data_IF_238708500142
#
_entry.id   IF_238708500142
#
_cell.length_a   1.000
_cell.length_b   1.000
_cell.length_c   1.000
_cell.angle_alpha   90.00
_cell.angle_beta   90.00
_cell.angle_gamma   90.00
#
_symmetry.space_group_name_H-M   'P 1'
#
loop_
_entity.id
_entity.type
_entity.pdbx_description
1 polymer ?
#
# COMPACT_ATOMS: atom_id res chain seq x y z
N UNK A 1 -15.60 0.67 1.94
CA UNK A 1 -14.38 -0.05 1.65
C UNK A 1 -13.75 1.54 1.45
N UNK A 2 -12.37 1.73 1.96
CA UNK A 2 -11.73 3.10 2.65
C UNK A 2 -10.87 2.97 1.05
N UNK A 3 -10.54 3.97 0.50
CA UNK A 3 -9.81 4.63 -0.46
C UNK A 3 -9.04 5.92 0.02
N UNK A 4 -7.91 5.77 0.35
CA UNK A 4 -7.17 6.76 0.71
C UNK A 4 -5.85 7.33 -0.25
N UNK A 5 -6.13 7.79 -1.04
CA UNK A 5 -5.12 8.16 -2.54
C UNK A 5 -3.87 9.43 -1.98
N UNK A 6 -2.95 9.09 -2.80
CA UNK A 6 -1.75 9.96 -2.81
C UNK A 6 -1.46 10.74 -1.04
N UNK A 7 -0.96 9.43 -0.43
CA UNK A 7 -0.88 10.12 0.88
C UNK A 7 0.21 11.24 0.83
N UNK A 8 0.51 12.44 1.84
CA UNK A 8 1.40 12.74 2.19
C UNK A 8 1.51 12.85 4.15
N UNK A 9 2.16 13.38 4.52
CA UNK A 9 2.21 13.98 5.62
C UNK A 9 1.84 15.30 6.01
N UNK A 10 0.50 15.19 6.91
CA UNK A 10 0.01 16.63 7.12
C UNK A 10 0.47 17.51 8.52
N UNK A 11 1.12 16.55 9.36
CA UNK A 11 1.40 17.03 10.51
C UNK A 11 2.78 15.69 11.41
N UNK A 12 3.47 16.56 11.85
CA UNK A 12 4.12 15.58 13.09
C UNK A 12 4.34 16.26 14.30
N UNK A 13 4.58 15.44 15.05
CA UNK A 13 4.29 15.80 16.60
C UNK A 13 5.15 14.93 17.64
N UNK A 14 5.90 15.91 18.56
CA UNK A 14 6.73 15.27 19.18
C UNK A 14 5.88 15.74 20.14
N UNK A 15 5.59 13.77 21.11
CA UNK A 15 5.17 13.78 22.48
C UNK A 15 6.14 12.98 23.42
N UNK A 16 5.76 13.61 24.93
CA UNK A 16 6.51 13.57 26.07
C UNK A 16 6.77 12.14 26.11
N UNK A 17 7.68 11.26 26.20
CA UNK A 17 8.21 9.73 26.41
C UNK A 17 8.55 8.75 24.62
N UNK A 18 8.15 9.43 24.02
CA UNK A 18 8.62 9.01 22.67
C UNK A 18 9.87 9.64 22.11
N UNK A 19 10.95 8.68 21.32
CA UNK A 19 11.81 8.78 20.67
C UNK A 19 11.17 9.68 19.10
N UNK A 20 10.94 9.20 18.67
CA UNK A 20 10.26 9.53 17.46
C UNK A 20 8.81 10.58 17.26
N UNK A 21 8.96 11.27 16.40
CA UNK A 21 7.36 12.23 16.16
C UNK A 21 6.83 11.04 15.74
N UNK A 22 5.46 11.57 16.06
CA UNK A 22 4.21 10.57 15.59
C UNK A 22 3.98 11.47 14.26
N UNK A 23 3.78 10.82 13.21
CA UNK A 23 3.27 11.16 11.86
C UNK A 23 1.60 10.79 11.94
N UNK A 24 1.20 12.08 11.22
CA UNK A 24 -0.24 12.57 10.67
C UNK A 24 -0.43 12.51 9.06
N UNK A 25 -1.19 11.91 8.77
CA UNK A 25 -1.51 11.60 7.01
C UNK A 25 -2.43 11.88 6.61
N UNK A 26 -2.67 13.14 5.49
CA UNK A 26 -3.89 13.18 4.51
C UNK A 26 -3.45 12.61 3.01
N UNK A 27 -5.25 12.33 2.79
CA UNK A 27 -5.21 11.93 1.22
C UNK A 27 -4.89 13.44 0.16
N UNK A 28 -5.39 12.88 -0.99
CA UNK A 28 -5.19 13.45 -1.76
C UNK A 28 -6.44 15.01 -1.88
N UNK A 29 -7.60 14.76 -1.36
CA UNK A 29 -8.41 15.09 -0.83
C UNK A 29 -8.71 16.45 0.43
N UNK A 30 -7.55 15.67 1.23
CA UNK A 30 -7.45 16.63 2.53
C UNK A 30 -8.26 15.43 3.88
N UNK A 31 -8.53 14.12 3.94
CA UNK A 31 -9.00 13.20 4.59
C UNK A 31 -8.12 13.24 5.54
N UNK A 32 -8.66 12.81 6.69
CA UNK A 32 -7.14 12.33 8.09
C UNK A 32 -7.94 11.31 7.51
N UNK A 33 -6.04 10.30 7.73
CA UNK A 33 -5.62 8.58 7.47
C UNK A 33 -6.93 8.19 9.26
N UNK A 34 -6.61 8.54 9.95
CA UNK A 34 -6.99 8.26 11.63
C UNK A 34 -8.52 8.34 11.66
N UNK A 35 -8.98 9.49 11.75
CA UNK A 35 -10.39 10.01 11.40
C UNK A 35 -10.80 9.09 10.15
N UNK A 36 -10.85 8.83 9.57
CA UNK A 36 -11.57 8.10 8.02
C UNK A 36 -11.47 5.99 8.81
N UNK A 37 -10.04 5.55 8.90
CA UNK A 37 -9.98 4.70 9.41
C UNK A 37 -11.01 3.89 10.85
N UNK A 38 -11.21 4.81 11.55
CA UNK A 38 -11.74 4.43 13.19
C UNK A 38 -13.09 5.04 12.61
N UNK A 39 -13.38 5.78 11.55
CA UNK A 39 -14.51 5.59 11.02
C UNK A 39 -14.97 4.35 10.63
N UNK A 40 -14.66 4.32 9.38
CA UNK A 40 -14.96 3.58 8.55
C UNK A 40 -14.83 2.20 8.48
N UNK A 41 -13.65 1.79 8.92
CA UNK A 41 -13.10 0.34 8.99
C UNK A 41 -13.60 -1.02 10.00
N UNK A 42 -14.44 -1.89 9.47
CA UNK A 42 -15.50 -2.74 10.34
C UNK A 42 -14.51 -4.23 11.08
N UNK A 43 -13.22 -3.82 10.60
CA UNK A 43 -12.35 -5.23 10.86
C UNK A 43 -12.64 -6.63 10.28
N UNK A 44 -12.88 -6.41 8.85
CA UNK A 44 -13.13 -7.70 8.49
C UNK A 44 -12.33 -8.22 7.17
N UNK A 45 -11.83 -6.06 6.29
CA UNK A 45 -11.14 -6.26 5.24
C UNK A 45 -9.89 -6.29 5.31
N UNK A 46 -9.03 -6.36 4.37
CA UNK A 46 -7.49 -6.53 4.18
C UNK A 46 -7.31 -5.07 3.72
N UNK A 47 -5.84 -4.26 3.79
CA UNK A 47 -5.41 -3.21 2.95
C UNK A 47 -4.27 -3.51 2.16
N UNK A 48 -4.25 -2.97 0.77
CA UNK A 48 -3.09 -3.01 0.33
C UNK A 48 -2.18 -1.64 -0.06
N UNK A 49 -1.75 -1.27 0.23
CA UNK A 49 -1.04 0.12 -0.48
C UNK A 49 -0.14 -0.28 -1.54
N UNK A 50 -0.18 0.60 -2.61
CA UNK A 50 -0.40 1.01 -3.90
C UNK A 50 1.13 1.93 -4.38
N UNK A 51 2.27 2.03 -4.70
CA UNK A 51 3.22 2.83 -4.96
C UNK A 51 2.46 3.63 -6.32
N UNK A 52 3.04 4.82 -6.71
CA UNK A 52 2.92 5.44 -7.38
C UNK A 52 2.99 4.71 -8.97
N UNK A 53 4.11 3.83 -8.96
CA UNK A 53 3.89 3.02 -10.36
C UNK A 53 2.64 2.12 -10.72
N UNK A 54 1.82 2.14 -9.62
CA UNK A 54 0.76 1.65 -9.47
C UNK A 54 1.28 -0.74 -9.07
N UNK A 55 2.06 -0.53 -8.53
CA UNK A 55 2.24 -1.99 -7.62
C UNK A 55 2.30 -1.54 -6.24
N UNK A 56 1.56 -3.03 -5.81
CA UNK A 56 1.53 -3.62 -4.22
C UNK A 56 2.94 -3.53 -3.68
N UNK A 57 3.11 -2.23 -3.38
CA UNK A 57 4.39 -2.93 -2.20
C UNK A 57 4.15 -3.42 -0.84
N UNK A 58 3.30 -2.87 0.01
CA UNK A 58 2.57 -3.61 1.09
C UNK A 58 1.08 -4.32 1.52
N UNK A 59 0.91 -5.06 2.32
CA UNK A 59 -0.39 -5.41 2.95
C UNK A 59 -0.69 -5.58 3.97
N UNK A 60 -1.91 -5.49 4.44
CA UNK A 60 -1.94 -5.84 6.27
C UNK A 60 -3.62 -6.41 6.25
N UNK A 61 -4.10 -7.38 7.17
CA UNK A 61 -5.12 -7.50 7.72
C UNK A 61 -5.52 -6.28 8.69
N UNK A 62 -5.07 -5.86 8.93
CA UNK A 62 -5.34 -4.45 10.40
C UNK A 62 -4.54 -3.40 9.30
N UNK A 63 -4.95 -2.00 9.62
CA UNK A 63 -4.91 -1.46 9.03
C UNK A 63 -3.51 -0.07 9.88
N UNK A 64 -3.74 -0.50 11.50
CA UNK A 64 -2.78 -0.30 12.12
C UNK A 64 -1.26 -0.54 11.98
N UNK A 65 -1.33 -1.99 11.21
CA UNK A 65 -0.15 -2.75 11.06
C UNK A 65 0.61 -2.54 9.05
N UNK A 66 -0.44 -1.19 9.11
CA UNK A 66 0.20 -1.09 7.30
C UNK A 66 0.89 0.17 7.51
N UNK A 67 2.36 -0.03 6.91
CA UNK A 67 3.10 1.29 6.83
C UNK A 67 2.64 2.23 5.66
N UNK A 68 1.96 3.63 6.41
CA UNK A 68 1.99 4.97 5.51
C UNK A 68 3.53 5.72 5.13
N UNK A 69 3.33 5.89 3.56
CA UNK A 69 4.50 6.78 3.53
C UNK A 69 3.97 7.81 2.29
N UNK A 70 4.64 8.94 2.13
CA UNK A 70 4.57 9.93 1.09
C UNK A 70 3.96 9.39 -0.61
N UNK A 71 3.17 9.45 -0.90
CA UNK A 71 2.76 9.24 -2.45
C UNK A 71 2.10 7.75 -2.64
N UNK A 72 2.37 6.82 -1.24
CA UNK A 72 1.34 5.64 -1.56
C UNK A 72 -0.10 6.36 -1.57
N UNK A 73 -0.55 4.88 -2.28
CA UNK A 73 -2.32 5.19 -2.02
C UNK A 73 -3.07 3.44 -1.81
N UNK A 74 -3.71 3.91 -0.36
CA UNK A 74 -4.11 2.59 0.26
C UNK A 74 -5.68 2.43 -0.18
N UNK A 75 -5.78 0.80 0.07
CA UNK A 75 -7.35 0.66 -0.47
C UNK A 75 -7.77 -0.34 0.34
N UNK A 76 -8.51 -0.60 1.26
CA UNK A 76 -9.47 -1.43 1.93
C UNK A 76 -10.18 -2.66 0.41
N UNK A 77 -9.73 -3.48 0.66
CA UNK A 77 -10.07 -5.25 0.08
C UNK A 77 -10.61 -5.71 0.33
N UNK A 78 -11.79 -6.70 -0.06
CA UNK A 78 -12.21 -8.07 0.26
C UNK A 78 -11.26 -8.55 0.78
N UNK A 79 -11.41 -9.06 1.60
CA UNK A 79 -10.14 -10.53 1.85
C UNK A 79 -9.86 -11.59 1.36
N UNK A 80 -11.66 -11.75 0.51
CA UNK A 80 -11.54 -13.09 -0.07
C UNK A 80 -11.21 -12.96 -1.82
N UNK A 81 -10.69 -11.43 -2.01
CA UNK A 81 -10.45 -11.20 -3.15
C UNK A 81 -8.82 -10.61 -3.56
N UNK A 82 -8.15 -10.98 -2.08
CA UNK A 82 -6.95 -11.01 -2.14
C UNK A 82 -6.15 -11.89 -2.19
N UNK A 83 -5.19 -11.86 -3.12
CA UNK A 83 -4.03 -13.24 -3.84
C UNK A 83 -3.83 -13.87 -2.80
N UNK A 84 -3.32 -15.03 -2.89
CA UNK A 84 -2.83 -15.81 -1.63
C UNK A 84 -1.44 -15.89 -1.39
N UNK A 85 -0.91 -15.80 -3.13
CA UNK A 85 0.89 -15.29 -2.83
C UNK A 85 1.18 -14.11 -2.95
N UNK A 86 0.16 -13.18 -2.24
CA UNK A 86 0.35 -11.64 -2.78
C UNK A 86 1.65 -10.94 -2.03
N UNK A 87 2.06 -11.72 -0.97
CA UNK A 87 3.55 -11.77 -0.59
C UNK A 87 4.65 -12.28 -1.27
N UNK A 88 4.65 -12.84 -2.01
CA UNK A 88 5.94 -13.78 -2.91
C UNK A 88 5.77 -13.16 -4.52
N UNK A 89 4.62 -12.43 -4.93
CA UNK A 89 4.96 -12.29 -6.20
C UNK A 89 4.51 -10.67 -6.24
N UNK A 90 4.75 -9.92 -7.28
CA UNK A 90 4.56 -8.54 -7.89
C UNK A 90 2.92 -8.45 -8.28
N UNK A 91 2.23 -7.83 -7.67
CA UNK A 91 0.81 -7.52 -8.09
C UNK A 91 0.76 -5.88 -8.79
N UNK A 92 0.05 -5.79 -9.65
CA UNK A 92 -0.36 -4.18 -9.48
C UNK A 92 -1.96 -3.86 -9.26
N UNK A 93 -2.65 -3.15 -8.59
CA UNK A 93 -3.83 -3.03 -8.13
C UNK A 93 -4.39 -1.66 -9.09
N UNK A 94 -5.33 -2.20 -9.89
CA UNK A 94 -5.97 -1.50 -10.89
C UNK A 94 -7.49 -1.52 -10.84
N UNK A 95 -8.43 -0.13 -11.07
CA UNK A 95 -9.73 -0.31 -10.90
C UNK A 95 -10.28 -1.10 -10.27
N UNK A 96 -9.69 -1.73 -8.82
CA UNK A 96 -10.39 -2.91 -8.27
C UNK A 96 -9.76 -4.08 -8.36
N UNK A 97 -9.06 -4.27 -9.12
CA UNK A 97 -8.60 -5.94 -9.41
C UNK A 97 -7.09 -6.29 -9.24
N UNK A 98 -6.36 -7.22 -8.76
CA UNK A 98 -5.08 -7.78 -8.83
C UNK A 98 -4.77 -7.99 -10.23
N UNK A 99 -3.59 -7.44 -10.54
CA UNK A 99 -3.06 -7.71 -12.14
C UNK A 99 -1.37 -8.35 -11.58
N UNK A 100 -1.67 -9.97 -11.69
CA UNK A 100 -0.65 -10.08 -11.30
C UNK A 100 0.91 -9.61 -12.32
N UNK A 101 1.64 -8.98 -12.35
CA UNK A 101 3.31 -9.05 -12.85
C UNK A 101 4.04 -10.24 -13.09
N UNK A 102 3.92 -10.35 -14.58
CA UNK A 102 5.03 -11.38 -15.24
C UNK A 102 6.19 -10.40 -15.96
N UNK A 103 7.36 -11.10 -15.41
CA UNK A 103 8.42 -9.94 -16.19
C UNK A 103 8.25 -11.13 -17.64
N UNK A 104 8.31 -10.19 -19.31
CA UNK A 104 8.51 -10.82 -20.32
C UNK A 104 9.87 -11.71 -19.90
N UNK A 105 9.53 -12.87 -20.61
CA UNK A 105 10.84 -13.96 -21.22
C UNK A 105 11.86 -13.26 -21.61
N UNK A 106 11.39 -12.18 -22.85
CA UNK A 106 12.95 -11.76 -23.54
C UNK A 106 13.40 -10.86 -22.24
N UNK A 107 12.93 -10.29 -21.49
CA UNK A 107 13.69 -9.16 -20.80
C UNK A 107 14.12 -10.05 -19.41
N UNK A 108 13.66 -11.12 -19.07
CA UNK A 108 14.68 -11.91 -18.53
C UNK A 108 15.97 -12.74 -19.02
N UNK A 109 15.54 -13.31 -20.33
CA UNK A 109 16.81 -14.09 -21.65
C UNK A 109 18.06 -12.66 -21.46
N UNK A 110 17.47 -11.34 -21.74
CA UNK A 110 18.30 -10.60 -21.93
C UNK A 110 19.72 -9.65 -20.59
N UNK A 111 18.55 -9.86 -19.09
CA UNK A 111 19.09 -9.84 -18.18
C UNK A 111 20.20 -10.96 -17.65
N UNK A 112 19.78 -12.27 -17.89
CA UNK A 112 20.59 -13.59 -18.00
C UNK A 112 22.20 -13.52 -18.69
N UNK A 113 22.04 -12.89 -20.01
CA UNK A 113 22.75 -12.83 -20.99
C UNK A 113 23.94 -11.70 -20.36
N UNK A 114 23.50 -10.54 -19.94
CA UNK A 114 24.20 -9.42 -19.00
C UNK A 114 25.20 -10.18 -17.86
N UNK A 115 24.47 -10.83 -17.37
CA UNK A 115 25.24 -11.88 -16.35
C UNK A 115 25.97 -12.92 -16.76
N UNK A 116 26.22 -13.15 -18.03
CA UNK A 116 26.75 -14.52 -18.27
C UNK A 116 28.35 -13.96 -19.29
N UNK A 117 28.47 -12.04 -19.24
CA UNK A 117 29.19 -11.43 -19.82
C UNK A 117 29.99 -10.89 -19.51
#
# INVERSE_FOLDING_TARGET
MITFKNIKISKQVFEEGLAVPVLYFEDENGADWYELRDREWQGENCFVAVGADGFISTWADNPNFLTLSEGVSVYEVDAAALPEDISTRSYRYEDGQFIQFVQPAAEVAEQRKSVLL
#
